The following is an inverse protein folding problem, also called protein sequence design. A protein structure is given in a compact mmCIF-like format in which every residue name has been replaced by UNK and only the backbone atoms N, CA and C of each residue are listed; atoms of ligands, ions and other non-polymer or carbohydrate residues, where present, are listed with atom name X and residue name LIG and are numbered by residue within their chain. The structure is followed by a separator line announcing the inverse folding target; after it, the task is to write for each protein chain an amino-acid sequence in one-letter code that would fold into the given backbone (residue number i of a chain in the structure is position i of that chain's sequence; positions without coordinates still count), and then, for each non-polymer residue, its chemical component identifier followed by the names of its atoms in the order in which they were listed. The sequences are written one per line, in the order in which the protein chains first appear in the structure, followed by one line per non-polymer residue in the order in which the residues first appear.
data_IF_587219276627
#
_entry.id   IF_587219276627
#
_cell.length_a   1.000
_cell.length_b   1.000
_cell.length_c   1.000
_cell.angle_alpha   90.00
_cell.angle_beta   90.00
_cell.angle_gamma   90.00
#
_symmetry.space_group_name_H-M   'P 1'
#
loop_
_entity.id
_entity.type
_entity.pdbx_description
1 polymer ?
#
# COMPACT_ATOMS: atom_id res chain seq x y z
N UNK A 1 10.63 -4.71 12.06
CA UNK A 1 11.02 -3.07 13.02
C UNK A 1 9.51 -2.92 13.54
N UNK A 2 8.67 -2.35 12.85
CA UNK A 2 7.66 -1.73 13.05
C UNK A 2 6.63 -3.02 13.95
N UNK A 3 6.66 -4.15 13.13
CA UNK A 3 5.38 -5.34 13.51
C UNK A 3 6.12 -5.96 14.84
N UNK A 4 7.52 -6.22 14.25
CA UNK A 4 8.20 -7.05 15.31
C UNK A 4 8.17 -6.57 16.82
N UNK A 5 8.38 -5.07 16.65
CA UNK A 5 8.12 -4.03 17.98
C UNK A 5 6.61 -4.17 18.17
N UNK A 6 5.35 -4.88 17.77
CA UNK A 6 4.22 -4.46 18.10
C UNK A 6 3.86 -3.20 18.96
N UNK A 7 3.91 -2.00 18.26
CA UNK A 7 3.51 -0.96 18.25
C UNK A 7 2.30 -0.33 19.45
N UNK A 8 1.71 -1.80 18.74
CA UNK A 8 0.29 -1.49 19.32
C UNK A 8 0.08 -2.36 20.96
N UNK A 9 1.08 -3.37 21.50
CA UNK A 9 0.80 -4.28 22.68
C UNK A 9 0.56 -5.46 22.15
N UNK A 10 -0.45 -5.65 21.58
CA UNK A 10 -1.47 -6.62 21.45
C UNK A 10 -1.71 -7.95 20.62
N UNK A 11 -0.57 -7.84 19.67
CA UNK A 11 -0.06 -8.67 18.63
C UNK A 11 -0.63 -8.56 17.10
N UNK A 12 -1.47 -7.59 16.79
CA UNK A 12 -2.55 -6.90 16.01
C UNK A 12 -1.84 -6.32 15.26
N UNK A 13 -0.20 -6.09 15.23
CA UNK A 13 0.09 -4.34 14.44
C UNK A 13 0.64 -4.89 13.25
N UNK A 14 0.09 -4.51 12.08
CA UNK A 14 0.54 -4.60 10.97
C UNK A 14 1.53 -3.74 10.11
N UNK A 15 2.49 -3.83 9.42
CA UNK A 15 3.31 -3.76 8.60
C UNK A 15 2.55 -2.57 7.64
N UNK A 16 2.13 -2.62 6.73
CA UNK A 16 1.63 -2.20 5.56
C UNK A 16 0.16 -2.68 5.26
N UNK A 17 -0.69 -1.64 5.35
CA UNK A 17 -2.11 -1.88 4.87
C UNK A 17 -1.95 -1.90 3.91
N UNK A 18 -3.31 -2.88 2.93
CA UNK A 18 -4.01 -3.25 1.88
C UNK A 18 -5.20 -3.53 1.84
N UNK A 19 -6.27 -3.18 0.79
CA UNK A 19 -7.45 -3.48 0.97
C UNK A 19 -7.47 -4.97 0.00
N UNK A 20 -8.54 -5.32 -0.52
CA UNK A 20 -9.39 -5.98 -1.29
C UNK A 20 -8.47 -5.90 -2.29
N UNK A 21 -8.94 -4.41 -3.09
CA UNK A 21 -8.23 -4.09 -4.27
C UNK A 21 -6.92 -3.67 -4.50
N UNK A 22 -5.92 -4.75 -4.17
CA UNK A 22 -4.87 -4.45 -4.47
C UNK A 22 -4.12 -3.59 -5.33
N UNK A 23 -4.89 -2.77 -6.36
CA UNK A 23 -4.37 -2.14 -7.36
C UNK A 23 -5.76 -1.20 -7.63
N UNK A 24 -5.91 -0.22 -6.62
CA UNK A 24 -7.38 0.47 -6.02
C UNK A 24 -7.31 1.52 -7.45
N UNK A 25 -6.91 2.19 -7.91
CA UNK A 25 -6.98 2.82 -9.35
C UNK A 25 -6.80 4.08 -8.38
N UNK A 26 -7.32 5.51 -9.35
CA UNK A 26 -7.62 6.79 -8.73
C UNK A 26 -8.12 7.13 -7.64
N UNK A 27 -9.14 6.36 -7.45
CA UNK A 27 -10.30 7.16 -6.37
C UNK A 27 -10.30 6.60 -5.65
N UNK A 28 -9.21 5.33 -5.08
CA UNK A 28 -9.24 4.15 -3.81
C UNK A 28 -8.32 4.57 -2.94
N UNK A 29 -8.58 4.66 -1.82
CA UNK A 29 -7.56 4.40 -0.53
C UNK A 29 -7.26 3.25 -0.27
N UNK A 30 -5.93 2.75 0.24
CA UNK A 30 -5.24 1.54 0.29
C UNK A 30 -4.89 0.79 -0.69
N UNK A 31 -5.00 0.84 -1.62
CA UNK A 31 -4.24 -0.15 -2.95
C UNK A 31 -2.84 -0.06 -2.59
N UNK A 32 -2.23 -0.94 -3.18
CA UNK A 32 -0.32 -0.99 -2.78
C UNK A 32 -0.27 -0.33 -4.53
N UNK A 33 -0.93 0.50 -5.34
CA UNK A 33 -0.61 0.91 -6.52
C UNK A 33 1.00 1.55 -6.54
N UNK A 34 1.29 1.63 -5.40
CA UNK A 34 2.85 2.53 -6.17
C UNK A 34 4.05 1.41 -6.16
N UNK A 35 3.63 0.22 -5.63
CA UNK A 35 4.25 -0.88 -5.56
C UNK A 35 4.61 -1.13 -7.42
N UNK A 36 3.65 -1.42 -7.80
CA UNK A 36 3.54 -1.37 -9.46
C UNK A 36 3.98 -0.59 -10.10
N UNK A 37 3.81 0.82 -9.55
CA UNK A 37 4.37 2.26 -10.96
C UNK A 37 5.81 2.29 -10.26
N UNK A 38 6.12 1.78 -9.66
CA UNK A 38 8.14 1.87 -8.78
C UNK A 38 8.33 0.98 -9.63
N UNK A 39 7.78 -0.34 -10.15
CA UNK A 39 8.78 -1.52 -10.97
C UNK A 39 8.53 -0.72 -12.68
N UNK A 40 7.75 0.09 -13.00
CA UNK A 40 7.29 0.71 -14.06
C UNK A 40 5.97 -0.22 -14.67
N UNK A 41 5.57 -1.14 -13.80
CA UNK A 41 4.45 -1.75 -14.31
C UNK A 41 2.42 -0.89 -14.41
N UNK A 42 1.77 -1.14 -15.25
CA UNK A 42 0.77 -0.19 -15.39
C UNK A 42 -0.77 -1.58 -15.60
N UNK A 43 -0.74 -2.53 -14.15
CA UNK A 43 -1.80 -3.72 -14.47
C UNK A 43 -2.86 -2.87 -14.65
N UNK A 44 -3.63 -3.72 -15.68
CA UNK A 44 -5.24 -3.35 -15.98
C UNK A 44 -5.45 -2.36 -17.15
N UNK A 45 -4.18 -1.58 -17.84
CA UNK A 45 -4.28 -0.99 -18.49
C UNK A 45 -4.13 -1.59 -19.82
N UNK A 46 -3.54 -1.00 -21.10
CA UNK A 46 -3.16 -0.82 -22.23
C UNK A 46 -2.29 -0.05 -22.32
N UNK A 47 -0.81 -0.98 -22.58
CA UNK A 47 0.36 0.45 -22.97
C UNK A 47 1.28 -0.25 -24.23
N UNK A 48 2.17 1.00 -24.38
CA UNK A 48 3.22 0.29 -25.65
C UNK A 48 4.35 -0.10 -24.68
N UNK A 49 4.26 -1.31 -25.34
CA UNK A 49 6.20 -1.50 -25.01
C UNK A 49 6.93 -0.98 -25.61
N UNK A 50 8.74 -1.25 -25.18
CA UNK A 50 9.57 -0.50 -26.08
C UNK A 50 9.43 -0.72 -27.67
N UNK A 51 8.99 -1.28 -27.97
CA UNK A 51 9.13 -1.99 -29.54
C UNK A 51 7.49 -1.19 -29.94
N UNK A 52 7.11 -0.24 -29.71
CA UNK A 52 5.86 0.17 -29.98
C UNK A 52 4.90 -0.74 -29.77
N UNK A 53 4.48 -2.17 -30.01
CA UNK A 53 3.79 -2.68 -29.40
C UNK A 53 2.36 -2.47 -28.69
N UNK A 54 1.25 -2.38 -28.72
CA UNK A 54 0.36 -2.77 -27.61
C UNK A 54 -0.18 -3.49 -26.88
N UNK A 55 0.43 -3.61 -25.12
CA UNK A 55 0.29 -5.03 -24.97
C UNK A 55 -0.71 -4.77 -23.35
N UNK A 56 -1.73 -5.45 -22.90
CA UNK A 56 -1.97 -5.97 -21.69
C UNK A 56 -1.01 -5.45 -20.18
N UNK A 57 -0.93 -4.61 -19.76
CA UNK A 57 0.43 -4.40 -18.47
C UNK A 57 0.01 -5.11 -17.33
N UNK A 58 -1.12 -5.89 -17.10
CA UNK A 58 -1.15 -7.00 -16.06
C UNK A 58 -0.25 -8.01 -16.55
N UNK A 59 0.15 -8.62 -17.88
CA UNK A 59 1.09 -9.86 -17.78
C UNK A 59 2.45 -9.05 -18.40
N UNK A 60 2.76 -8.26 -18.25
CA UNK A 60 4.09 -8.13 -18.33
C UNK A 60 5.39 -8.43 -17.32
N UNK A 61 6.33 -7.96 -17.67
CA UNK A 61 7.48 -8.47 -16.71
C UNK A 61 7.69 -7.93 -15.34
N UNK A 62 7.61 -6.60 -16.20
CA UNK A 62 7.40 -5.43 -14.53
C UNK A 62 6.11 -5.48 -12.88
N UNK A 63 5.09 -6.81 -13.88
CA UNK A 63 3.95 -6.46 -13.40
C UNK A 63 4.24 -7.90 -12.53
N UNK A 64 4.77 -8.88 -13.08
CA UNK A 64 5.58 -10.14 -12.17
C UNK A 64 6.32 -9.06 -11.57
N UNK A 65 7.57 -8.71 -11.15
CA UNK A 65 8.40 -8.02 -10.72
C UNK A 65 7.74 -7.36 -9.41
N UNK A 66 6.89 -6.82 -9.85
CA UNK A 66 5.89 -5.77 -8.38
C UNK A 66 4.90 -6.98 -7.64
N UNK A 67 4.46 -8.10 -8.20
CA UNK A 67 4.00 -9.11 -7.54
C UNK A 67 4.41 -9.94 -6.62
N UNK A 68 5.97 -9.88 -7.57
CA UNK A 68 6.88 -10.88 -6.20
C UNK A 68 7.51 -10.07 -5.20
N UNK A 69 7.70 -8.89 -5.47
CA UNK A 69 7.61 -7.92 -4.25
C UNK A 69 6.56 -7.57 -3.33
N UNK A 70 5.72 -7.84 -3.55
CA UNK A 70 4.46 -7.68 -2.56
C UNK A 70 3.77 -9.33 -1.74
N UNK A 71 4.85 -10.41 -2.70
CA UNK A 71 4.86 -11.70 -2.28
C UNK A 71 6.09 -11.85 -0.91
N UNK A 72 6.89 -11.11 -1.29
CA UNK A 72 8.36 -11.08 -0.49
C UNK A 72 7.33 -10.69 1.09
N UNK A 73 6.80 -9.02 0.54
CA UNK A 73 6.55 -8.52 1.75
C UNK A 73 5.30 -9.52 2.83
N UNK A 74 4.25 -9.89 1.59
CA UNK A 74 3.12 -10.91 2.64
C UNK A 74 3.99 -11.99 3.34
N UNK A 75 5.17 -12.93 2.85
CA UNK A 75 5.55 -13.99 3.11
C UNK A 75 6.62 -13.28 4.68
N UNK A 76 7.41 -12.20 4.81
CA UNK A 76 7.95 -11.65 5.63
C UNK A 76 6.82 -10.69 6.82
N UNK A 77 5.59 -11.15 6.79
CA UNK A 77 4.98 -10.34 7.77
C UNK A 77 4.40 -9.00 7.76
N UNK A 78 5.35 -8.32 6.74
CA UNK A 78 4.83 -6.79 6.40
C UNK A 78 3.41 -6.33 6.24
N UNK A 79 2.83 -6.91 4.49
CA UNK A 79 1.90 -6.96 3.92
C UNK A 79 0.58 -7.44 5.18
N UNK A 80 -0.49 -6.66 5.65
CA UNK A 80 -1.61 -7.26 6.41
C UNK A 80 -2.04 -8.52 5.51
N UNK A 81 -1.96 -9.96 6.57
CA UNK A 81 -1.96 -11.28 6.07
C UNK A 81 -3.12 -11.29 6.07
N UNK A 82 -4.02 -10.33 6.29
CA UNK A 82 -5.89 -10.27 6.08
C UNK A 82 -6.64 -9.74 5.32
N UNK A 83 -5.28 -8.89 4.43
CA UNK A 83 -5.78 -7.90 3.42
C UNK A 83 -7.25 -8.28 2.49
N UNK A 84 -6.88 -9.31 2.05
CA UNK A 84 -8.56 -9.80 1.39
C UNK A 84 -9.58 -9.97 2.34
N UNK A 85 -9.57 -9.69 4.20
CA UNK A 85 -10.94 -9.61 4.38
C UNK A 85 -10.79 -8.02 5.53
N UNK A 86 -10.16 -7.16 4.50
CA UNK A 86 -9.89 -6.00 5.28
C UNK A 86 -10.66 -5.29 3.80
N UNK A 87 -11.90 -4.18 4.44
CA UNK A 87 -12.75 -3.23 4.11
C UNK A 87 -12.15 -1.95 4.79
N UNK A 88 -12.69 -0.60 3.72
CA UNK A 88 -11.56 0.36 4.14
C UNK A 88 -12.17 0.94 5.68
N UNK A 89 -13.18 0.68 6.00
CA UNK A 89 -13.46 1.47 7.50
C UNK A 89 -12.78 -0.09 8.68
N UNK A 90 -12.46 -1.03 8.15
CA UNK A 90 -11.49 -1.86 9.07
C UNK A 90 -9.93 -1.53 9.17
N UNK A 91 -9.83 -0.58 7.68
CA UNK A 91 -8.34 0.07 8.15
C UNK A 91 -8.01 1.22 8.40
N UNK A 92 -9.10 2.04 8.63
CA UNK A 92 -9.60 3.41 9.03
C UNK A 92 -9.36 3.28 10.83
N UNK A 93 -9.82 2.06 11.27
CA UNK A 93 -9.66 2.02 12.64
C UNK A 93 -8.21 1.40 13.59
N UNK A 94 -7.53 0.62 12.78
CA UNK A 94 -6.23 0.11 12.62
C UNK A 94 -5.68 1.07 12.32
N UNK A 95 -5.80 2.19 11.78
CA UNK A 95 -4.94 3.58 11.96
C UNK A 95 -5.63 4.40 13.44
N UNK A 96 -6.41 4.50 13.24
CA UNK A 96 -7.28 5.19 14.88
C UNK A 96 -6.38 4.79 16.11
N UNK A 97 -6.53 3.37 15.92
CA UNK A 97 -5.59 2.45 16.91
C UNK A 97 -4.52 1.95 16.89
N UNK A 98 -3.93 3.06 16.08
CA UNK A 98 -1.94 3.00 15.96
C UNK A 98 -1.68 1.11 15.82
N UNK A 99 -2.36 0.33 14.99
CA UNK A 99 -2.14 -0.84 14.82
C UNK A 99 -1.50 -0.88 13.19
N UNK A 100 -1.15 -0.03 12.53
CA UNK A 100 -0.74 0.32 11.37
C UNK A 100 0.09 1.17 11.00
N UNK A 101 1.20 0.00 10.44
CA UNK A 101 2.84 1.28 10.84
C UNK A 101 2.62 2.09 9.10
N UNK A 102 2.02 1.17 8.02
CA UNK A 102 2.74 2.55 6.85
C UNK A 102 0.99 2.35 5.53
N UNK A 103 0.64 3.02 5.17
CA UNK A 103 -0.18 2.99 4.08
C UNK A 103 0.28 3.44 2.78
N UNK A 104 -0.42 3.23 1.44
CA UNK A 104 0.17 3.51 0.26
C UNK A 104 -1.04 4.51 0.18
N UNK A 105 -0.90 6.24 0.33
CA UNK A 105 -2.17 7.13 0.51
C UNK A 105 -1.85 7.89 -0.92
N UNK A 106 -2.68 8.34 -0.85
CA UNK A 106 -2.74 9.65 -1.82
C UNK A 106 -2.41 10.96 -1.19
N UNK A 107 -2.74 12.08 -2.26
CA UNK A 107 -2.24 13.64 -1.88
C UNK A 107 -3.21 13.93 -0.24
N UNK A 108 -4.34 13.53 -0.68
CA UNK A 108 -4.92 13.72 0.94
C UNK A 108 -5.03 13.16 1.79
N UNK A 109 -4.44 12.00 1.87
CA UNK A 109 -4.32 10.87 2.96
C UNK A 109 -4.20 11.82 4.77
N UNK A 110 -3.42 12.56 4.53
CA UNK A 110 -3.24 13.85 6.02
C UNK A 110 -5.25 13.96 6.01
N UNK A 111 -5.74 14.60 5.04
CA UNK A 111 -7.45 14.70 5.63
C UNK A 111 -8.20 13.33 6.00
N UNK A 112 -7.31 12.47 5.19
CA UNK A 112 -8.80 11.54 5.19
C UNK A 112 -8.15 10.47 4.62
N UNK A 113 -7.50 9.54 5.50
CA UNK A 113 -8.12 8.99 6.95
C UNK A 113 -6.84 8.93 7.97
N UNK A 114 -6.00 9.91 7.50
CA UNK A 114 -5.24 9.93 8.70
C UNK A 114 -5.16 11.22 10.03
N UNK A 115 -6.32 12.05 9.91
CA UNK A 115 -6.77 12.91 10.06
C UNK A 115 -7.45 12.55 11.49
N UNK A 116 -7.85 11.25 11.43
CA UNK A 116 -8.89 10.51 12.32
C UNK A 116 -8.01 9.66 13.37
N UNK A 117 -6.89 9.56 12.79
CA UNK A 117 -5.43 9.08 13.59
C UNK A 117 -5.39 9.99 14.77
N UNK A 118 -4.98 11.57 14.16
CA UNK A 118 -4.58 12.39 14.82
C UNK A 118 -5.60 12.66 16.42
N UNK A 119 -6.76 12.85 15.94
CA UNK A 119 -8.18 12.65 16.37
C UNK A 119 -8.18 11.89 18.13
N UNK A 120 -7.54 10.82 17.99
CA UNK A 120 -7.54 9.49 18.42
C UNK A 120 -6.02 10.17 19.36
N UNK A 121 -5.07 9.88 19.06
CA UNK A 121 -3.92 10.20 19.57
C UNK A 121 -2.71 11.54 18.92
N UNK A 122 -3.21 12.87 19.57
CA UNK A 122 -2.40 14.07 19.09
C UNK A 122 -0.93 13.78 18.62
N UNK A 123 -0.17 12.28 19.53
CA UNK A 123 1.14 12.31 19.63
C UNK A 123 1.70 11.82 18.22
N UNK A 124 0.61 10.93 17.50
CA UNK A 124 0.72 10.33 16.41
C UNK A 124 1.72 11.05 15.66
N UNK A 125 2.66 10.42 15.17
CA UNK A 125 3.33 11.22 14.11
C UNK A 125 3.20 10.31 12.66
N UNK A 126 2.57 11.02 11.51
CA UNK A 126 2.93 10.39 9.90
C UNK A 126 3.57 11.09 9.25
N UNK A 127 4.41 10.32 8.44
CA UNK A 127 5.87 10.70 7.76
C UNK A 127 5.05 10.57 6.27
N UNK A 128 5.07 11.58 5.49
CA UNK A 128 5.45 11.36 4.32
C UNK A 128 6.50 10.61 3.59
N UNK A 129 6.37 9.77 2.99
CA UNK A 129 7.58 9.09 2.19
C UNK A 129 7.36 9.60 0.77
N UNK A 130 7.96 9.88 -0.23
CA UNK A 130 7.78 10.15 -1.92
C UNK A 130 8.93 9.74 -2.15
N UNK A 131 8.22 8.54 -2.79
CA UNK A 131 9.56 7.61 -3.78
C UNK A 131 9.94 8.11 -4.94
N UNK A 132 11.28 8.89 -5.41
CA UNK A 132 11.36 8.78 -6.65
C UNK A 132 11.27 7.32 -7.47
N UNK A 133 10.88 8.01 -8.82
CA UNK A 133 11.33 6.92 -9.71
C UNK A 133 12.38 7.21 -10.40
N UNK A 134 13.26 6.26 -9.94
CA UNK A 134 15.15 6.39 -10.45
C UNK A 134 13.94 5.82 -11.98
N UNK A 135 13.98 7.05 -12.69
CA UNK A 135 13.92 6.67 -14.13
C UNK A 135 15.44 6.91 -14.85
N UNK A 136 15.35 6.10 -15.82
CA UNK A 136 16.37 6.28 -16.94
C UNK A 136 15.06 6.17 -18.33
#
# INVERSE_FOLDING_TARGET
AFVEQDAAGDGQTIGLACSTDVVAGADQTYGVDATFIHAGAMPCHWILDKNGNVVYGSVTQETKEALLKLHNLYEDEILDQRFLLRKTENIDDLLKTGHCGAICGRWWAPNNPLSAAYNVDSNAEWKPYFRQRTGK
#
